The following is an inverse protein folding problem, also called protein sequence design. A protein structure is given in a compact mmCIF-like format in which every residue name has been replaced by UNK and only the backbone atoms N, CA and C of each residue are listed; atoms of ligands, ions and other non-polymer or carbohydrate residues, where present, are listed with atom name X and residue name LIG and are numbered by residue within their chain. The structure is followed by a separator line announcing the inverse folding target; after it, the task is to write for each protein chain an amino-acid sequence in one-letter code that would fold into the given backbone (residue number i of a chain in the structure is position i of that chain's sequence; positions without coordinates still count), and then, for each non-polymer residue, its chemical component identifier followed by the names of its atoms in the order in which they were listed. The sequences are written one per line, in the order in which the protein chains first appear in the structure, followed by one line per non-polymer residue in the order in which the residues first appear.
data_IF_022559653624
#
_entry.id   IF_022559653624
#
_cell.length_a   1.000
_cell.length_b   1.000
_cell.length_c   1.000
_cell.angle_alpha   90.00
_cell.angle_beta   90.00
_cell.angle_gamma   90.00
#
_symmetry.space_group_name_H-M   'P 1'
#
loop_
_entity.id
_entity.type
_entity.pdbx_description
1 polymer ?
#
# COMPACT_ATOMS: atom_id res chain seq x y z
N UNK A 1 15.59 1.08 0.82
CA UNK A 1 14.09 0.02 0.69
C UNK A 1 13.47 -0.60 1.56
N UNK A 2 12.67 -0.65 2.21
CA UNK A 2 12.21 -1.46 3.14
C UNK A 2 11.18 -2.61 2.48
N UNK A 3 12.06 -3.62 2.84
CA UNK A 3 11.69 -4.86 1.65
C UNK A 3 10.06 -5.71 2.45
N UNK A 4 9.13 -5.68 1.53
CA UNK A 4 8.35 -6.83 1.98
C UNK A 4 8.25 -7.51 2.98
N UNK A 5 9.29 -8.23 2.93
CA UNK A 5 9.40 -9.17 3.95
C UNK A 5 9.71 -8.95 5.45
N UNK A 6 9.91 -7.55 5.87
CA UNK A 6 10.07 -7.17 6.93
C UNK A 6 8.88 -6.53 7.50
N UNK A 7 8.19 -6.05 6.96
CA UNK A 7 6.53 -5.99 6.87
C UNK A 7 5.94 -7.35 7.52
N UNK A 8 5.87 -8.06 6.71
CA UNK A 8 5.60 -9.58 7.35
C UNK A 8 6.06 -10.06 8.72
N UNK A 9 7.31 -9.74 9.06
CA UNK A 9 8.09 -10.32 9.90
C UNK A 9 7.48 -9.53 11.18
N UNK A 10 7.34 -8.36 11.32
CA UNK A 10 6.82 -7.57 12.54
C UNK A 10 5.78 -7.85 12.44
N UNK A 11 5.13 -8.05 11.42
CA UNK A 11 3.25 -8.45 11.51
C UNK A 11 3.12 -9.70 12.49
N UNK A 12 4.05 -11.08 12.08
CA UNK A 12 3.91 -12.34 13.06
C UNK A 12 4.52 -12.22 13.91
N UNK A 13 5.63 -11.46 14.76
CA UNK A 13 5.71 -10.69 16.15
C UNK A 13 4.65 -10.59 16.46
N UNK A 14 4.05 -9.50 15.97
CA UNK A 14 2.78 -8.64 16.84
C UNK A 14 1.55 -10.02 17.61
N UNK A 15 1.19 -10.73 15.96
CA UNK A 15 0.67 -11.83 16.53
C UNK A 15 0.86 -12.75 17.48
N UNK A 16 2.54 -13.10 17.61
CA UNK A 16 2.70 -13.97 18.97
C UNK A 16 2.37 -13.26 19.80
N UNK A 17 3.03 -12.02 19.92
CA UNK A 17 2.83 -11.24 21.33
C UNK A 17 1.47 -11.07 22.02
N UNK A 18 0.41 -11.13 20.78
CA UNK A 18 -0.74 -11.07 21.14
C UNK A 18 -1.75 -12.18 21.32
N UNK A 19 -1.01 -13.77 21.08
CA UNK A 19 -1.14 -14.73 21.43
C UNK A 19 -0.78 -14.99 23.36
N UNK A 20 -0.07 -14.46 23.64
CA UNK A 20 0.78 -14.13 24.75
C UNK A 20 0.12 -13.21 26.22
N UNK A 21 -0.95 -12.19 24.99
CA UNK A 21 -1.44 -11.18 26.01
C UNK A 21 -2.58 -11.66 26.44
N UNK A 22 -2.44 -11.41 27.98
CA UNK A 22 -3.31 -11.68 28.93
C UNK A 22 -4.56 -10.71 29.47
N UNK A 23 -4.49 -9.17 28.76
CA UNK A 23 -5.40 -8.51 28.46
C UNK A 23 -5.68 -8.57 27.29
N UNK A 24 -7.33 -8.34 27.34
CA UNK A 24 -8.03 -8.41 26.30
C UNK A 24 -7.64 -7.21 25.02
N UNK A 25 -7.74 -6.15 25.85
CA UNK A 25 -7.09 -4.14 25.08
C UNK A 25 -5.98 -4.30 24.50
N UNK A 26 -5.19 -4.79 25.55
CA UNK A 26 -3.63 -5.29 24.31
C UNK A 26 -3.74 -6.48 23.95
N UNK A 27 -4.31 -7.27 23.65
CA UNK A 27 -4.10 -8.05 22.61
C UNK A 27 -5.20 -7.48 21.56
N UNK A 28 -5.99 -7.25 21.62
CA UNK A 28 -6.81 -6.09 20.51
C UNK A 28 -5.88 -4.69 19.68
N UNK A 29 -5.16 -4.50 20.68
CA UNK A 29 -4.07 -3.36 19.75
C UNK A 29 -3.21 -3.92 19.00
N UNK A 30 -2.46 -5.29 20.07
CA UNK A 30 -1.68 -6.00 19.15
C UNK A 30 -2.06 -6.55 17.93
N UNK A 31 -3.10 -7.13 17.75
CA UNK A 31 -3.43 -7.82 16.41
C UNK A 31 -3.89 -6.36 15.48
N UNK A 32 -4.35 -4.96 16.03
CA UNK A 32 -4.20 -3.84 14.62
C UNK A 32 -2.68 -3.64 14.56
N UNK A 33 -1.99 -3.64 15.54
CA UNK A 33 -0.25 -3.70 14.74
C UNK A 33 -0.39 -4.26 13.57
N UNK A 34 -0.54 -5.59 14.33
CA UNK A 34 -0.20 -7.09 13.22
C UNK A 34 -0.80 -7.08 11.93
N UNK A 35 -2.02 -6.26 11.71
CA UNK A 35 -3.28 -5.52 10.46
C UNK A 35 -2.18 -4.49 9.36
N UNK A 36 -2.15 -3.81 10.26
CA UNK A 36 -1.01 -2.42 9.97
C UNK A 36 -0.09 -2.84 9.17
N UNK A 37 0.70 -3.73 9.76
CA UNK A 37 1.99 -4.56 8.93
C UNK A 37 1.50 -4.85 7.52
N UNK A 38 0.26 -5.78 7.78
CA UNK A 38 0.06 -6.58 6.54
C UNK A 38 -0.16 -5.18 5.70
N UNK A 39 -0.85 -4.46 5.66
CA UNK A 39 -1.76 -3.22 4.79
C UNK A 39 -0.45 -2.54 4.44
N UNK A 40 0.88 -2.76 5.14
CA UNK A 40 1.83 -2.01 4.39
C UNK A 40 2.49 -2.59 3.41
N UNK A 41 2.48 -4.00 3.88
CA UNK A 41 3.00 -5.09 2.75
C UNK A 41 2.18 -5.48 1.69
N UNK A 42 0.70 -4.94 1.43
CA UNK A 42 0.33 -5.01 0.27
C UNK A 42 0.30 -3.77 -0.44
N UNK A 43 0.45 -2.64 0.20
CA UNK A 43 0.70 -1.20 -0.31
C UNK A 43 2.29 -1.39 -0.90
N UNK A 44 2.81 -1.57 -0.19
CA UNK A 44 4.03 -1.93 -0.43
C UNK A 44 4.38 -3.02 -2.14
N UNK A 45 3.63 -4.09 -1.97
CA UNK A 45 3.52 -4.96 -3.27
C UNK A 45 2.98 -4.39 -4.21
N UNK A 46 1.67 -3.62 -4.42
CA UNK A 46 0.65 -3.20 -5.41
C UNK A 46 1.36 -1.84 -5.93
N UNK A 47 2.09 -0.90 -4.64
CA UNK A 47 2.83 0.44 -5.49
C UNK A 47 3.95 0.09 -6.71
N UNK A 48 4.29 -1.26 -6.94
CA UNK A 48 4.78 -1.66 -8.21
C UNK A 48 4.17 -1.64 -9.60
N UNK A 49 2.72 -1.01 -9.49
CA UNK A 49 2.14 -1.22 -10.42
C UNK A 49 0.93 -0.43 -10.49
N UNK A 50 1.44 1.36 -10.26
CA UNK A 50 0.88 2.44 -11.11
C UNK A 50 2.13 2.98 -11.96
N UNK A 51 2.08 1.83 -12.75
CA UNK A 51 2.13 3.11 -14.28
C UNK A 51 1.52 3.95 -14.95
N UNK A 52 1.62 5.38 -14.39
CA UNK A 52 0.81 6.76 -14.65
C UNK A 52 0.81 5.87 -15.84
N UNK A 53 -0.82 5.95 -16.01
CA UNK A 53 -1.60 6.40 -16.95
C UNK A 53 -2.08 7.85 -17.48
N UNK A 54 -0.92 8.07 -18.10
CA UNK A 54 -0.57 9.30 -18.95
C UNK A 54 -1.96 9.48 -19.35
N UNK A 55 -3.05 10.73 -19.26
CA UNK A 55 -4.02 10.49 -20.15
C UNK A 55 -3.78 10.95 -21.37
N UNK A 56 -3.80 10.07 -22.26
CA UNK A 56 -3.59 10.21 -23.52
C UNK A 56 -4.80 11.28 -24.15
N UNK A 57 -4.76 12.35 -24.23
CA UNK A 57 -5.53 13.17 -24.13
C UNK A 57 -5.03 14.57 -24.30
N UNK A 58 -4.15 15.03 -25.04
CA UNK A 58 -3.73 16.17 -25.74
C UNK A 58 -3.45 16.00 -27.28
N UNK A 59 -4.05 15.05 -28.30
CA UNK A 59 -3.87 15.41 -29.77
C UNK A 59 -4.48 16.53 -30.10
N UNK A 60 -3.98 17.94 -30.17
CA UNK A 60 -4.16 19.22 -30.81
C UNK A 60 -4.17 18.65 -32.13
N UNK A 61 -5.66 18.41 -32.69
CA UNK A 61 -5.44 18.57 -34.60
C UNK A 61 -4.83 20.18 -34.72
N UNK A 62 -4.16 20.12 -35.58
CA UNK A 62 -4.08 21.06 -36.24
C UNK A 62 -5.19 22.31 -36.55
N UNK A 63 -5.60 22.82 -36.38
CA UNK A 63 -6.43 23.17 -36.83
C UNK A 63 -6.31 24.67 -38.44
N UNK A 64 -6.88 23.88 -39.45
CA UNK A 64 -6.83 24.10 -40.59
C UNK A 64 -7.44 25.89 -40.55
N UNK A 65 -6.82 26.86 -39.99
CA UNK A 65 -7.49 28.56 -40.75
C UNK A 65 -7.04 28.38 -42.18
N UNK A 66 -8.13 28.05 -42.57
CA UNK A 66 -8.45 28.67 -44.10
C UNK A 66 -8.69 30.08 -43.82
N UNK A 67 -7.79 30.93 -44.37
CA UNK A 67 -7.99 32.51 -44.65
C UNK A 67 -7.10 32.64 -45.93
N UNK A 68 -7.96 33.72 -46.82
CA UNK A 68 -7.82 34.04 -47.83
C UNK A 68 -6.51 34.59 -48.64
#
# INVERSE_FOLDING_TARGET
MIKPSRYRANAAEAVKLAASATDPDDKALLLKIAQGWLDLTERASHGVSIRLRVPSQVVRKPNQRATQ
#
